data_IF_508678019421
#
_entry.id   IF_508678019421
#
_cell.length_a   1.000
_cell.length_b   1.000
_cell.length_c   1.000
_cell.angle_alpha   90.00
_cell.angle_beta   90.00
_cell.angle_gamma   90.00
#
_symmetry.space_group_name_H-M   'P 1'
#
loop_
_entity.id
_entity.type
_entity.pdbx_description
1 polymer ?
#
# COMPACT_ATOMS: atom_id res chain seq x y z
N UNK A 1 1.84 40.43 -50.29
CA UNK A 1 2.67 40.42 -49.32
C UNK A 1 2.25 40.23 -47.89
N UNK A 2 2.13 39.03 -47.59
CA UNK A 2 0.59 38.90 -46.38
C UNK A 2 0.67 37.15 -46.21
N UNK A 3 2.05 36.59 -45.69
CA UNK A 3 1.64 35.46 -45.59
C UNK A 3 3.22 34.82 -44.53
N UNK A 4 3.66 35.32 -43.46
CA UNK A 4 4.90 35.17 -42.82
C UNK A 4 4.70 34.87 -41.06
N UNK A 5 3.49 34.59 -40.98
CA UNK A 5 2.96 35.24 -39.20
C UNK A 5 2.36 33.84 -38.84
N UNK A 6 2.05 32.76 -39.73
CA UNK A 6 1.20 31.59 -39.21
C UNK A 6 2.29 30.64 -38.35
N UNK A 7 3.59 30.36 -38.56
CA UNK A 7 3.99 29.35 -38.30
C UNK A 7 4.60 29.35 -36.92
N UNK A 8 4.68 30.69 -36.29
CA UNK A 8 5.78 30.61 -34.89
C UNK A 8 5.29 30.28 -34.11
N UNK A 9 3.72 30.08 -33.97
CA UNK A 9 2.68 29.78 -32.13
C UNK A 9 2.90 28.31 -32.35
N UNK A 10 2.57 27.43 -32.89
CA UNK A 10 2.72 25.79 -32.87
C UNK A 10 3.99 25.28 -32.47
N UNK A 11 5.34 26.30 -31.98
CA UNK A 11 6.48 25.44 -31.62
C UNK A 11 6.33 25.70 -30.18
N UNK A 12 5.55 26.45 -29.51
CA UNK A 12 5.86 26.60 -28.04
C UNK A 12 4.52 25.51 -27.09
N UNK A 13 3.72 25.14 -27.43
CA UNK A 13 3.14 24.30 -27.02
C UNK A 13 3.40 22.47 -26.52
N UNK A 14 5.11 22.59 -26.96
CA UNK A 14 5.55 20.69 -26.79
C UNK A 14 6.65 21.02 -26.01
N UNK A 15 6.84 22.23 -25.68
CA UNK A 15 7.95 22.25 -24.71
C UNK A 15 7.98 22.46 -23.64
N UNK A 16 6.66 22.16 -22.84
CA UNK A 16 6.79 22.33 -21.51
C UNK A 16 7.20 21.30 -21.03
N UNK A 17 8.23 21.88 -19.66
CA UNK A 17 9.12 20.34 -19.08
C UNK A 17 8.23 19.73 -18.12
N UNK A 18 8.46 18.86 -18.26
CA UNK A 18 7.25 17.70 -17.46
C UNK A 18 8.57 17.64 -16.36
N UNK A 19 6.89 18.61 -15.13
CA UNK A 19 7.54 18.60 -13.80
C UNK A 19 7.78 17.22 -13.41
N UNK A 20 9.11 16.92 -13.31
CA UNK A 20 9.97 15.94 -12.45
C UNK A 20 9.74 15.90 -11.17
N UNK A 21 8.97 15.39 -10.51
CA UNK A 21 8.59 15.51 -9.29
C UNK A 21 9.50 14.39 -8.42
N UNK A 22 10.25 15.77 -7.47
CA UNK A 22 11.52 15.15 -6.51
C UNK A 22 11.74 14.58 -5.29
N UNK A 23 11.86 13.13 -5.23
CA UNK A 23 11.77 12.36 -3.95
C UNK A 23 13.15 13.14 -2.83
N UNK A 24 12.46 13.88 -2.16
CA UNK A 24 13.66 13.88 -0.95
C UNK A 24 13.60 12.70 -0.02
N UNK A 25 14.79 12.53 0.33
CA UNK A 25 15.07 11.11 1.23
C UNK A 25 15.82 11.94 2.20
N UNK A 26 15.93 11.78 3.75
CA UNK A 26 16.90 12.51 4.54
C UNK A 26 16.58 11.13 5.38
N UNK A 27 18.16 10.37 5.59
CA UNK A 27 18.35 9.52 6.37
C UNK A 27 18.80 9.93 7.48
N UNK A 28 18.20 9.37 8.64
CA UNK A 28 18.22 9.56 10.06
C UNK A 28 19.53 8.48 10.35
N UNK A 29 20.23 9.02 10.95
CA UNK A 29 21.62 8.54 11.78
C UNK A 29 21.14 7.86 12.98
N UNK A 30 22.10 7.25 13.50
CA UNK A 30 21.75 6.52 15.15
C UNK A 30 22.21 7.75 15.73
N UNK A 31 22.73 8.32 15.22
CA UNK A 31 23.20 9.76 16.72
C UNK A 31 21.98 11.19 16.50
N UNK A 32 20.67 10.46 16.04
CA UNK A 32 20.09 11.59 15.63
C UNK A 32 20.13 12.38 14.51
N UNK A 33 21.53 12.99 13.83
CA UNK A 33 21.74 13.60 12.86
C UNK A 33 20.93 13.14 11.73
N UNK A 34 20.39 13.96 10.76
CA UNK A 34 19.86 13.78 9.50
C UNK A 34 20.67 14.35 8.35
N UNK A 35 20.69 13.72 7.20
CA UNK A 35 21.37 13.44 5.96
C UNK A 35 20.20 14.97 5.09
N UNK A 36 20.77 16.33 5.13
CA UNK A 36 20.13 17.02 4.16
C UNK A 36 19.63 16.49 2.90
N UNK A 37 18.02 16.93 2.64
CA UNK A 37 17.16 15.91 1.91
C UNK A 37 18.12 16.08 0.30
N UNK A 38 18.67 15.27 -0.13
CA UNK A 38 18.95 15.29 -1.53
C UNK A 38 18.18 14.66 -2.60
N UNK A 39 18.17 15.45 -3.78
CA UNK A 39 17.43 15.44 -5.16
C UNK A 39 18.08 14.22 -5.65
N UNK A 40 17.62 12.86 -5.47
CA UNK A 40 18.02 11.49 -6.32
C UNK A 40 17.35 11.44 -7.36
N UNK A 41 17.56 11.57 -8.56
CA UNK A 41 17.05 11.24 -9.80
C UNK A 41 16.48 9.36 -10.16
N UNK A 42 18.03 9.07 -9.97
CA UNK A 42 18.56 7.74 -9.79
C UNK A 42 18.75 6.82 -8.66
N UNK A 43 17.06 6.04 -7.98
CA UNK A 43 17.87 5.33 -6.87
C UNK A 43 18.09 4.00 -7.34
N UNK A 44 19.13 3.31 -6.66
CA UNK A 44 19.89 1.70 -7.28
C UNK A 44 18.58 0.86 -7.06
N UNK A 45 18.89 -0.21 -8.04
CA UNK A 45 17.16 -0.94 -7.80
C UNK A 45 17.07 -1.52 -7.08
N UNK A 46 18.37 -1.99 -5.99
CA UNK A 46 18.16 -2.53 -4.69
C UNK A 46 17.48 -1.47 -3.89
N UNK A 47 17.67 -0.16 -3.76
CA UNK A 47 16.85 0.89 -3.43
C UNK A 47 15.23 0.69 -3.75
N UNK A 48 14.81 0.96 -4.34
CA UNK A 48 13.60 1.08 -5.61
C UNK A 48 12.70 -0.29 -4.81
N UNK A 49 13.38 -1.68 -5.19
CA UNK A 49 12.90 -2.89 -4.28
C UNK A 49 12.35 -3.16 -3.19
N UNK A 50 13.05 -1.85 -2.40
CA UNK A 50 13.25 -1.84 -1.27
C UNK A 50 12.01 -1.10 -0.63
N UNK A 51 11.98 0.39 -1.07
CA UNK A 51 10.22 0.60 -0.88
C UNK A 51 9.82 0.43 -1.58
N UNK A 52 9.31 -0.65 -2.86
CA UNK A 52 8.37 -1.00 -2.97
C UNK A 52 7.81 -2.04 -2.30
N UNK A 53 9.05 -2.94 -1.34
CA UNK A 53 8.39 -3.81 -0.78
C UNK A 53 7.87 -3.17 0.85
N UNK A 54 8.46 -2.05 1.01
CA UNK A 54 7.71 -1.51 1.83
C UNK A 54 6.31 -0.87 1.94
N UNK A 55 5.94 -0.30 0.86
CA UNK A 55 4.98 -0.29 0.12
C UNK A 55 3.66 -1.71 0.26
N UNK A 56 3.75 -2.21 0.07
CA UNK A 56 3.26 -3.49 -0.10
C UNK A 56 3.23 -4.03 1.03
N UNK A 57 4.01 -3.72 2.22
CA UNK A 57 4.10 -4.65 3.52
C UNK A 57 3.24 -3.81 4.40
N UNK A 58 2.88 -2.45 3.72
CA UNK A 58 2.22 -1.41 4.63
C UNK A 58 0.55 -1.36 4.60
N UNK A 59 0.49 -1.83 2.42
CA UNK A 59 -0.93 -1.71 2.42
C UNK A 59 -1.65 -3.40 2.92
N UNK A 60 -0.62 -4.37 3.26
CA UNK A 60 -1.08 -5.99 3.57
C UNK A 60 -1.35 -5.58 5.27
N UNK A 61 -0.40 -4.68 5.73
CA UNK A 61 -0.95 -4.65 7.62
C UNK A 61 -2.24 -3.81 7.27
N UNK A 62 -2.15 -2.75 6.79
CA UNK A 62 -3.39 -2.15 6.57
C UNK A 62 -4.91 -3.31 6.24
N UNK A 63 -4.53 -3.96 5.53
CA UNK A 63 -5.87 -4.77 4.76
C UNK A 63 -6.75 -6.15 5.85
N UNK A 64 -5.17 -5.94 6.57
CA UNK A 64 -5.21 -7.42 7.86
C UNK A 64 -5.32 -7.45 9.12
N UNK A 65 -4.06 -6.24 9.79
CA UNK A 65 -4.97 -6.07 11.03
C UNK A 65 -5.89 -5.32 11.32
N UNK A 66 -6.24 -5.80 12.28
CA UNK A 66 -7.39 -5.12 13.42
C UNK A 66 -7.17 -4.80 14.56
N UNK A 67 -7.89 -4.15 14.99
CA UNK A 67 -8.03 -3.26 16.26
C UNK A 67 -9.05 -2.16 16.39
N UNK A 68 -9.73 -2.51 17.08
CA UNK A 68 -10.91 -1.28 17.52
C UNK A 68 -10.75 -0.02 17.25
N UNK A 69 -9.80 0.45 17.88
CA UNK A 69 -9.04 2.00 17.95
C UNK A 69 -8.31 2.08 16.50
N UNK A 70 -7.51 1.24 15.85
CA UNK A 70 -6.47 1.04 15.07
C UNK A 70 -7.49 0.81 13.38
N UNK A 71 -8.88 0.68 13.44
CA UNK A 71 -9.85 0.27 12.24
C UNK A 71 -9.61 1.26 11.58
N UNK A 72 -10.24 2.68 11.93
CA UNK A 72 -10.38 3.57 10.81
C UNK A 72 -8.74 3.89 10.15
N UNK A 73 -7.55 3.99 11.15
CA UNK A 73 -6.67 4.41 10.29
C UNK A 73 -5.99 3.87 9.28
N UNK A 74 -6.40 2.25 9.45
CA UNK A 74 -6.23 1.12 8.74
C UNK A 74 -7.08 1.27 7.08
N UNK A 75 -8.33 1.56 7.83
CA UNK A 75 -9.27 2.00 6.43
C UNK A 75 -8.74 3.39 5.75
N UNK A 76 -8.26 4.46 6.41
CA UNK A 76 -7.88 5.73 5.53
C UNK A 76 -6.63 4.98 4.59
N UNK A 77 -5.69 4.73 5.56
CA UNK A 77 -4.77 3.94 4.62
C UNK A 77 -4.74 2.96 3.17
N UNK A 78 -5.65 1.90 3.60
CA UNK A 78 -5.55 1.14 2.46
C UNK A 78 -6.72 1.65 1.27
N UNK A 79 -7.76 2.69 1.73
CA UNK A 79 -8.59 3.66 0.74
C UNK A 79 -7.50 4.32 -0.06
N UNK A 80 -6.62 5.14 0.55
CA UNK A 80 -5.60 6.12 -0.09
C UNK A 80 -4.58 5.66 -0.79
N UNK A 81 -4.04 4.15 -0.95
CA UNK A 81 -3.19 3.33 -1.23
C UNK A 81 -3.95 2.51 -2.56
N UNK A 82 -5.37 2.67 -2.47
CA UNK A 82 -6.11 1.72 -3.67
C UNK A 82 -6.27 2.30 -4.67
N UNK A 83 -6.48 1.80 -6.01
CA UNK A 83 -7.14 2.34 -7.17
C UNK A 83 -8.76 2.71 -7.34
N UNK A 84 -9.02 3.21 -7.58
CA UNK A 84 -11.02 3.92 -7.55
C UNK A 84 -11.17 2.22 -7.68
N UNK A 85 -11.65 1.78 -8.23
CA UNK A 85 -12.03 0.45 -8.83
C UNK A 85 -11.90 -1.22 -7.19
N UNK A 86 -10.93 -0.96 -6.95
CA UNK A 86 -10.01 -1.46 -5.32
C UNK A 86 -10.85 -0.68 -4.16
N UNK A 87 -10.94 0.29 -4.50
CA UNK A 87 -10.58 1.27 -2.61
C UNK A 87 -12.92 0.98 -2.82
N UNK A 88 -13.54 0.94 -4.16
CA UNK A 88 -14.71 0.74 -3.99
C UNK A 88 -15.32 -0.50 -3.41
N UNK A 89 -14.63 -1.50 -3.70
CA UNK A 89 -14.87 -2.89 -3.23
C UNK A 89 -14.48 -3.29 -1.93
N UNK A 90 -13.35 -2.09 -1.39
CA UNK A 90 -12.93 -2.47 -0.19
C UNK A 90 -13.69 -1.81 0.93
N UNK A 91 -14.37 -0.26 0.39
CA UNK A 91 -15.54 0.17 0.89
C UNK A 91 -16.92 -0.72 1.20
N UNK A 92 -17.13 -1.13 -0.07
CA UNK A 92 -18.26 -1.96 0.43
C UNK A 92 -18.04 -3.02 0.81
N UNK A 93 -17.19 -3.96 1.07
CA UNK A 93 -16.40 -4.98 2.56
C UNK A 93 -16.62 -4.26 3.58
N UNK A 94 -16.26 -3.15 3.83
CA UNK A 94 -16.15 -2.34 5.17
C UNK A 94 -17.53 -1.93 5.92
N UNK A 95 -18.19 -1.77 4.81
CA UNK A 95 -19.48 -0.93 5.27
C UNK A 95 -20.36 -2.62 5.28
N UNK A 96 -20.71 -3.34 5.07
CA UNK A 96 -21.39 -4.02 5.10
C UNK A 96 -21.04 -5.31 5.60
N UNK A 97 -21.89 -5.20 7.48
CA UNK A 97 -22.17 -6.07 9.02
C UNK A 97 -22.13 -7.02 8.16
N UNK A 98 -22.91 -7.73 7.26
CA UNK A 98 -23.51 -9.26 6.91
C UNK A 98 -21.90 -9.85 6.42
N UNK A 99 -21.01 -8.98 5.58
CA UNK A 99 -19.99 -9.70 5.09
C UNK A 99 -18.83 -10.00 6.07
N UNK A 100 -19.15 -11.87 6.08
CA UNK A 100 -17.92 -12.88 6.70
C UNK A 100 -16.80 -12.33 6.78
N UNK A 101 -16.14 -11.43 5.36
CA UNK A 101 -14.54 -11.22 5.33
C UNK A 101 -14.69 -9.71 5.84
N UNK A 102 -15.68 -8.84 6.12
CA UNK A 102 -15.37 -7.41 7.19
C UNK A 102 -14.93 -7.55 8.09
N UNK A 103 -13.59 -7.62 8.63
CA UNK A 103 -13.10 -7.27 10.03
C UNK A 103 -13.84 -7.31 11.28
N UNK A 104 -14.32 -6.47 11.14
CA UNK A 104 -15.32 -5.93 11.80
C UNK A 104 -16.28 -6.82 12.38
N UNK A 105 -16.94 -7.57 11.56
CA UNK A 105 -17.26 -9.20 11.78
C UNK A 105 -16.54 -10.14 12.28
N UNK A 106 -15.30 -10.57 11.66
CA UNK A 106 -14.51 -11.49 12.15
C UNK A 106 -13.69 -11.12 13.44
N UNK A 107 -13.87 -10.07 14.10
CA UNK A 107 -12.87 -9.75 15.39
C UNK A 107 -13.89 -8.57 15.83
N UNK A 108 -15.00 -8.23 15.82
CA UNK A 108 -15.07 -6.62 16.44
C UNK A 108 -16.48 -7.26 17.14
N UNK A 109 -17.41 -8.12 16.56
CA UNK A 109 -18.69 -7.85 17.35
C UNK A 109 -18.78 -9.44 17.96
N UNK A 110 -18.86 -9.61 19.16
CA UNK A 110 -19.00 -10.64 19.90
C UNK A 110 -18.09 -11.11 20.76
N UNK A 111 -16.92 -10.90 20.00
CA UNK A 111 -15.67 -11.17 20.66
C UNK A 111 -14.91 -10.47 21.44
N UNK A 112 -15.52 -9.55 21.72
CA UNK A 112 -15.23 -8.75 23.31
C UNK A 112 -13.53 -7.89 22.72
N UNK A 113 -13.69 -7.03 21.91
CA UNK A 113 -11.47 -6.39 21.99
C UNK A 113 -10.30 -7.56 20.91
N UNK A 114 -11.02 -8.17 19.80
CA UNK A 114 -10.18 -9.12 19.33
C UNK A 114 -9.05 -8.91 18.53
N UNK A 115 -8.13 -8.67 18.24
CA UNK A 115 -6.71 -8.06 17.77
C UNK A 115 -6.30 -9.00 16.68
N UNK A 116 -6.23 -8.91 15.54
CA UNK A 116 -5.74 -9.76 14.90
C UNK A 116 -4.39 -8.55 13.75
N UNK A 117 -3.00 -9.29 14.61
CA UNK A 117 -1.74 -8.49 14.00
C UNK A 117 -1.10 -9.38 12.94
N UNK A 118 -0.36 -8.58 12.02
CA UNK A 118 0.37 -9.16 10.68
C UNK A 118 1.88 -9.33 11.42
N UNK A 119 2.38 -10.55 12.01
CA UNK A 119 3.46 -10.92 12.45
C UNK A 119 4.68 -10.48 11.45
N UNK A 120 4.75 -11.42 10.69
CA UNK A 120 5.52 -11.69 9.96
C UNK A 120 4.96 -11.79 8.24
N UNK A 121 6.06 -10.93 7.48
CA UNK A 121 5.51 -10.92 6.39
C UNK A 121 6.43 -11.03 5.05
N UNK A 122 6.53 -12.16 4.18
CA UNK A 122 7.86 -12.20 3.19
C UNK A 122 6.78 -12.02 1.91
N UNK A 123 7.51 -10.83 1.10
CA UNK A 123 7.39 -10.11 -0.34
C UNK A 123 7.20 -10.87 -1.37
N UNK A 124 6.99 -11.59 -2.53
CA UNK A 124 7.34 -12.59 -3.42
C UNK A 124 6.96 -11.44 -4.58
N UNK A 125 7.72 -11.15 -5.28
CA UNK A 125 7.94 -10.14 -6.73
C UNK A 125 7.76 -11.33 -7.61
N UNK A 126 6.85 -11.52 -8.71
CA UNK A 126 7.02 -12.66 -9.86
C UNK A 126 8.13 -11.60 -11.21
N UNK A 127 9.05 -12.23 -11.35
CA UNK A 127 9.63 -11.50 -12.63
C UNK A 127 8.67 -11.25 -14.13
N UNK A 128 8.00 -12.34 -14.27
CA UNK A 128 6.84 -12.80 -15.45
C UNK A 128 5.98 -12.10 -15.15
N UNK A 129 5.94 -11.15 -14.30
CA UNK A 129 4.50 -10.23 -13.79
C UNK A 129 4.68 -8.99 -13.30
N UNK A 130 5.42 -8.55 -14.00
CA UNK A 130 5.71 -6.65 -13.22
C UNK A 130 5.13 -6.29 -12.38
N UNK A 131 3.79 -6.19 -12.65
CA UNK A 131 2.70 -5.96 -11.85
C UNK A 131 1.90 -6.40 -11.04
N UNK A 132 2.59 -7.62 -10.92
CA UNK A 132 1.85 -8.75 -9.28
C UNK A 132 2.97 -9.06 -8.60
N UNK A 133 2.55 -9.32 -7.33
CA UNK A 133 3.30 -9.44 -6.51
C UNK A 133 2.48 -10.58 -5.16
N UNK A 134 3.02 -11.63 -4.60
CA UNK A 134 2.48 -12.23 -3.92
C UNK A 134 3.17 -11.90 -2.45
N UNK A 135 2.44 -11.47 -1.52
CA UNK A 135 2.62 -11.75 0.05
C UNK A 135 2.62 -12.84 0.69
N UNK A 136 3.29 -13.89 1.33
CA UNK A 136 2.95 -15.22 2.68
C UNK A 136 3.01 -14.17 4.00
N UNK A 137 2.03 -14.52 4.92
CA UNK A 137 2.36 -13.21 6.03
C UNK A 137 1.55 -14.46 7.37
N UNK A 138 1.85 -14.40 8.77
CA UNK A 138 0.99 -14.62 10.05
C UNK A 138 0.20 -13.87 10.27
N UNK A 139 -0.75 -13.85 10.74
CA UNK A 139 -1.92 -13.47 11.12
C UNK A 139 -2.19 -13.89 12.71
N UNK A 140 -1.68 -13.07 14.00
CA UNK A 140 -1.76 -13.46 14.88
C UNK A 140 -3.18 -12.96 16.02
N UNK A 141 -4.28 -13.29 16.04
CA UNK A 141 -5.25 -13.14 16.30
C UNK A 141 -5.35 -13.68 18.07
N UNK A 142 -5.87 -12.34 18.98
CA UNK A 142 -5.35 -12.14 20.37
C UNK A 142 -6.80 -12.12 20.67
N UNK A 143 -7.67 -13.22 20.61
CA UNK A 143 -8.82 -13.24 22.37
C UNK A 143 -9.16 -13.21 22.89
N UNK A 144 -9.98 -11.95 24.09
CA UNK A 144 -9.93 -12.30 25.77
C UNK A 144 -10.35 -13.77 25.70
N UNK A 145 -9.60 -13.92 27.07
CA UNK A 145 -9.95 -14.95 27.52
C UNK A 145 -10.02 -16.55 26.51
N UNK A 146 -9.43 -16.24 25.60
CA UNK A 146 -8.77 -17.22 24.35
C UNK A 146 -7.39 -17.77 23.98
N UNK A 147 -7.00 -18.49 24.40
CA UNK A 147 -5.26 -18.56 23.40
C UNK A 147 -5.03 -18.15 22.65
N UNK A 148 -4.00 -17.46 22.16
CA UNK A 148 -3.66 -16.58 20.72
C UNK A 148 -3.71 -17.93 19.74
N UNK A 149 -3.98 -17.44 18.72
CA UNK A 149 -4.25 -18.27 17.43
C UNK A 149 -3.06 -17.24 16.01
N UNK A 150 -2.33 -18.40 15.64
CA UNK A 150 -1.96 -18.00 14.47
C UNK A 150 -1.94 -18.73 13.14
N UNK A 151 -2.56 -17.84 12.09
CA UNK A 151 -3.35 -17.91 10.69
C UNK A 151 -1.96 -17.82 9.79
N UNK A 152 -1.80 -18.83 8.95
CA UNK A 152 -0.80 -18.14 7.63
C UNK A 152 -1.42 -18.11 6.46
N UNK A 153 -0.98 -16.95 5.76
CA UNK A 153 -2.46 -16.54 4.76
C UNK A 153 -1.28 -16.14 3.56
N UNK A 154 -1.85 -16.24 2.37
CA UNK A 154 -1.16 -15.80 1.32
C UNK A 154 -2.07 -14.46 0.64
N UNK A 155 -1.75 -13.68 0.27
CA UNK A 155 -2.36 -12.74 -0.65
C UNK A 155 -1.86 -12.47 -1.62
N UNK A 156 -2.32 -12.29 -2.69
CA UNK A 156 -2.22 -11.56 -4.51
C UNK A 156 -3.01 -10.66 -5.03
N UNK A 157 -1.54 -9.45 -5.04
CA UNK A 157 -2.19 -8.01 -5.42
C UNK A 157 -1.83 -7.44 -6.67
N UNK A 158 -2.27 -7.15 -7.02
CA UNK A 158 -1.44 -6.40 -8.64
C UNK A 158 -1.73 -4.40 -8.34
N UNK A 159 -1.07 -4.08 -9.10
CA UNK A 159 -0.62 -2.39 -8.78
C UNK A 159 -0.21 -1.81 -10.14
N UNK A 160 -0.04 -0.49 -10.04
CA UNK A 160 -0.18 0.40 -11.34
C UNK A 160 0.87 1.67 -10.47
N UNK A 161 2.01 2.33 -11.32
CA UNK A 161 2.13 3.13 -10.65
C UNK A 161 0.75 4.90 -10.73
N UNK A 162 0.85 5.26 -9.35
CA UNK A 162 -0.49 6.00 -9.17
C UNK A 162 0.10 7.79 -8.20
N UNK A 163 1.02 7.95 -8.56
CA UNK A 163 2.04 9.31 -7.70
C UNK A 163 0.84 10.26 -7.76
N UNK A 164 0.22 10.58 -8.96
CA UNK A 164 -1.08 11.82 -8.47
C UNK A 164 -2.01 11.33 -7.84
N UNK A 165 -2.22 10.18 -7.71
CA UNK A 165 -3.73 9.82 -6.90
C UNK A 165 -3.57 9.54 -5.44
N UNK A 166 -2.50 9.72 -4.87
CA UNK A 166 -1.85 9.08 -3.72
C UNK A 166 -1.80 10.61 -3.16
N UNK A 167 -2.38 10.66 -1.91
CA UNK A 167 -1.99 11.68 -1.41
C UNK A 167 -0.40 12.29 -0.93
N UNK A 168 -0.04 12.99 -0.51
CA UNK A 168 1.80 13.29 -0.01
C UNK A 168 2.29 12.71 0.90
N UNK A 169 1.12 12.91 2.31
CA UNK A 169 1.35 12.14 3.24
C UNK A 169 1.19 11.10 3.51
N UNK A 170 0.87 10.14 2.52
CA UNK A 170 0.89 8.62 2.56
C UNK A 170 1.64 8.48 1.84
N UNK A 171 2.61 8.95 0.86
CA UNK A 171 3.63 8.64 0.04
C UNK A 171 4.76 8.81 0.92
N UNK A 172 4.85 9.81 1.47
CA UNK A 172 6.31 10.10 2.42
C UNK A 172 5.78 9.16 3.70
N UNK A 173 4.85 8.75 4.22
CA UNK A 173 5.42 7.98 5.73
C UNK A 173 4.62 6.78 5.27
N UNK A 174 4.18 5.92 4.02
CA UNK A 174 3.23 4.45 4.06
C UNK A 174 3.97 3.87 2.56
N UNK A 175 4.04 4.93 1.61
CA UNK A 175 4.16 4.50 0.03
C UNK A 175 4.55 5.25 -0.77
N UNK A 176 6.37 5.29 -0.43
CA UNK A 176 6.96 6.05 -0.84
C UNK A 176 7.62 6.08 -2.46
N UNK A 177 6.79 5.12 -2.52
CA UNK A 177 6.92 4.68 -4.80
C UNK A 177 5.80 5.21 -5.10
N UNK A 178 4.76 5.77 -4.40
CA UNK A 178 3.51 6.08 -5.29
C UNK A 178 2.77 5.29 -5.99
N UNK A 179 2.40 3.93 -5.64
CA UNK A 179 1.27 3.15 -6.10
C UNK A 179 0.42 2.74 -5.76
N UNK A 180 -0.41 2.72 -6.60
CA UNK A 180 -1.67 2.20 -5.97
C UNK A 180 -2.02 0.67 -6.24
N UNK A 181 -2.80 -0.37 -5.79
CA UNK A 181 -3.30 -1.44 -5.16
C UNK A 181 -4.58 -1.33 -6.53
N UNK A 182 -4.34 -2.80 -7.36
CA UNK A 182 -5.57 -2.33 -8.45
C UNK A 182 -6.52 -3.83 -7.91
N UNK A 183 -5.89 -4.58 -7.35
CA UNK A 183 -6.80 -5.93 -7.01
C UNK A 183 -5.78 -6.29 -5.66
N UNK A 184 -7.01 -6.97 -4.31
CA UNK A 184 -6.20 -7.39 -3.27
C UNK A 184 -7.03 -8.61 -3.12
N UNK A 185 -6.88 -10.12 -3.16
CA UNK A 185 -7.16 -11.05 -2.68
C UNK A 185 -6.58 -11.95 -1.39
N UNK A 186 -6.83 -12.23 -0.54
CA UNK A 186 -6.18 -12.87 0.41
C UNK A 186 -7.01 -14.37 0.86
N UNK A 187 -6.13 -15.66 1.50
CA UNK A 187 -6.83 -16.78 1.36
C UNK A 187 -5.63 -17.36 2.39
N UNK A 188 -6.00 -18.09 3.65
CA UNK A 188 -5.87 -19.45 4.60
C UNK A 188 -4.73 -20.30 3.80
N UNK A 189 -3.92 -20.38 4.30
CA UNK A 189 -3.55 -21.34 4.08
C UNK A 189 -3.83 -22.50 4.98
N UNK A 190 -4.80 -23.70 4.40
CA UNK A 190 -5.20 -24.77 5.40
C UNK A 190 -4.28 -25.98 5.67
N UNK A 191 -3.40 -26.22 5.18
CA UNK A 191 -2.15 -26.68 5.57
C UNK A 191 -1.49 -26.29 7.14
N UNK A 192 -1.83 -25.14 7.46
CA UNK A 192 -1.07 -24.83 8.75
C UNK A 192 -2.20 -25.07 9.91
N UNK A 193 -2.98 -25.75 9.78
CA UNK A 193 -3.01 -26.11 11.13
C UNK A 193 -3.33 -27.69 11.97
N UNK A 194 -2.13 -27.91 11.82
CA UNK A 194 -1.51 -29.36 12.08
C UNK A 194 -0.43 -29.31 13.27
#
# INVERSE_FOLDING_TARGET
>A
MMTAVAAASLGVMWNRPVARDRFYMAVLHDDGTYDAPTVREDLPRSRREMLFRHSVIQYVRGRENYSWEGVNANYRLVSAMSAPAERDRYQAVMLDRHNPTNPAVLYGEGLGASMADVTAIQVKVDPASPNAVDAVFLVKIVTPNQSPRTIRKTARMTWMGAEDLIPPEIQQNYDPMGIAFTHYSSTPDLDASR
#
